data_IF_994181810101
#
_entry.id   IF_994181810101
#
_cell.length_a   1.000
_cell.length_b   1.000
_cell.length_c   1.000
_cell.angle_alpha   90.00
_cell.angle_beta   90.00
_cell.angle_gamma   90.00
#
_symmetry.space_group_name_H-M   'P 1'
#
loop_
_entity.id
_entity.type
_entity.pdbx_description
1 polymer ?
#
# COMPACT_ATOMS: atom_id res chain seq x y z
N UNK A 1 -49.16 -31.99 23.05
CA UNK A 1 -48.38 -32.83 21.85
C UNK A 1 -47.15 -30.88 21.87
N UNK A 2 -46.51 -30.98 22.04
CA UNK A 2 -45.55 -29.86 22.17
C UNK A 2 -44.50 -29.98 20.66
N UNK A 3 -44.02 -29.37 19.52
CA UNK A 3 -43.04 -30.13 18.75
C UNK A 3 -42.36 -28.73 18.96
N UNK A 4 -41.03 -28.91 19.55
CA UNK A 4 -39.69 -28.25 19.61
C UNK A 4 -38.81 -28.23 18.77
N UNK A 5 -38.96 -27.05 17.56
CA UNK A 5 -37.95 -27.03 16.74
C UNK A 5 -36.75 -26.65 16.96
N UNK A 6 -35.86 -27.66 16.36
CA UNK A 6 -34.57 -27.50 17.08
C UNK A 6 -33.42 -26.18 16.51
N UNK A 7 -32.89 -25.45 17.31
CA UNK A 7 -32.40 -24.47 16.42
C UNK A 7 -31.24 -24.44 15.80
N UNK A 8 -31.07 -23.48 14.95
CA UNK A 8 -30.75 -23.85 13.42
C UNK A 8 -28.36 -23.95 13.63
N UNK A 9 -28.33 -25.48 13.44
CA UNK A 9 -27.24 -25.79 13.28
C UNK A 9 -26.56 -24.41 11.67
N UNK A 10 -25.42 -23.55 12.35
CA UNK A 10 -24.79 -22.98 11.31
C UNK A 10 -23.19 -24.54 11.01
N UNK A 11 -23.78 -24.94 10.05
CA UNK A 11 -22.87 -25.72 9.47
C UNK A 11 -21.71 -25.45 9.21
N UNK A 12 -20.29 -25.48 9.85
CA UNK A 12 -19.28 -25.30 9.41
C UNK A 12 -18.70 -25.38 7.41
N UNK A 13 -18.32 -24.09 6.69
CA UNK A 13 -18.64 -24.65 5.51
C UNK A 13 -17.48 -25.91 4.87
N UNK A 14 -17.45 -26.20 3.91
CA UNK A 14 -17.18 -27.53 3.65
C UNK A 14 -15.59 -26.90 2.99
N UNK A 15 -14.53 -27.94 3.03
CA UNK A 15 -13.16 -27.36 2.51
C UNK A 15 -13.05 -27.26 1.47
N UNK A 16 -14.15 -27.18 0.28
CA UNK A 16 -14.28 -26.98 -1.27
C UNK A 16 -15.05 -25.72 -1.77
N UNK A 17 -15.64 -25.45 -0.33
CA UNK A 17 -16.23 -24.06 -0.37
C UNK A 17 -15.28 -22.82 0.01
N UNK A 18 -14.30 -23.35 0.96
CA UNK A 18 -13.14 -22.38 1.37
C UNK A 18 -12.30 -22.24 0.16
N UNK A 19 -11.98 -23.06 -0.47
CA UNK A 19 -11.22 -23.11 -1.27
C UNK A 19 -11.57 -22.35 -2.82
N UNK A 20 -12.84 -22.46 -3.04
CA UNK A 20 -13.47 -21.77 -4.07
C UNK A 20 -13.53 -20.14 -3.57
N UNK A 21 -13.60 -20.17 -2.34
CA UNK A 21 -13.69 -18.27 -1.54
C UNK A 21 -12.56 -18.00 -1.91
N UNK A 22 -11.44 -18.58 -1.27
CA UNK A 22 -10.48 -18.11 -1.26
C UNK A 22 -9.88 -17.65 -3.09
N UNK A 23 -10.19 -18.56 -4.04
CA UNK A 23 -9.91 -17.95 -5.14
C UNK A 23 -10.35 -17.00 -6.15
N UNK A 24 -11.81 -16.53 -5.20
CA UNK A 24 -12.29 -15.26 -5.93
C UNK A 24 -11.99 -14.14 -5.21
N UNK A 25 -11.30 -14.08 -4.24
CA UNK A 25 -10.49 -13.42 -2.94
C UNK A 25 -9.19 -13.00 -3.93
N UNK A 26 -8.39 -13.86 -3.98
CA UNK A 26 -7.45 -13.78 -4.89
C UNK A 26 -7.91 -12.88 -6.26
N UNK A 27 -8.48 -13.69 -7.03
CA UNK A 27 -8.85 -12.87 -8.05
C UNK A 27 -9.69 -11.17 -8.15
N UNK A 28 -10.05 -11.23 -6.78
CA UNK A 28 -10.51 -9.51 -6.98
C UNK A 28 -9.01 -8.72 -6.43
N UNK A 29 -8.32 -9.04 -5.42
CA UNK A 29 -7.21 -8.55 -5.21
C UNK A 29 -6.28 -8.42 -6.28
N UNK A 30 -6.48 -9.35 -7.05
CA UNK A 30 -4.92 -9.39 -8.47
C UNK A 30 -5.85 -8.21 -9.65
N UNK A 31 -7.11 -8.45 -9.62
CA UNK A 31 -7.98 -7.03 -10.61
C UNK A 31 -7.48 -6.15 -10.03
N UNK A 32 -7.91 -5.60 -8.84
CA UNK A 32 -7.42 -4.70 -8.54
C UNK A 32 -6.13 -3.92 -8.41
N UNK A 33 -5.56 -5.07 -8.21
CA UNK A 33 -4.08 -4.68 -8.20
C UNK A 33 -3.52 -4.22 -9.81
N UNK A 34 -4.13 -5.28 -10.81
CA UNK A 34 -3.75 -4.40 -12.50
C UNK A 34 -4.57 -3.92 -12.44
N UNK A 35 -5.60 -3.11 -12.18
CA UNK A 35 -6.41 -1.65 -11.76
C UNK A 35 -5.13 -0.46 -11.56
N UNK A 36 -5.18 -1.00 -10.46
CA UNK A 36 -4.14 0.24 -9.32
C UNK A 36 -3.25 0.29 -10.58
N UNK A 37 -2.26 -0.86 -11.05
CA UNK A 37 -1.15 -0.55 -11.48
C UNK A 37 -1.05 -0.16 -13.34
N UNK A 38 -2.68 -0.13 -13.62
CA UNK A 38 -2.59 0.90 -14.75
C UNK A 38 -2.85 2.30 -14.47
N UNK A 39 -3.37 2.62 -13.09
CA UNK A 39 -3.56 4.08 -12.82
C UNK A 39 -2.79 4.52 -12.43
N UNK A 40 -1.47 3.98 -12.16
CA UNK A 40 0.26 4.59 -11.93
C UNK A 40 0.60 4.99 -13.04
N UNK A 41 0.56 4.17 -14.32
CA UNK A 41 0.81 4.52 -15.45
C UNK A 41 0.22 5.89 -16.25
N UNK A 42 -1.11 5.82 -15.62
CA UNK A 42 -1.86 6.95 -15.97
C UNK A 42 -1.92 8.26 -15.27
N UNK A 43 -1.24 7.88 -14.12
CA UNK A 43 -0.83 9.46 -13.25
C UNK A 43 0.53 9.83 -13.78
N UNK A 44 1.19 9.08 -14.37
CA UNK A 44 3.06 9.43 -14.64
C UNK A 44 2.31 10.36 -16.19
N UNK A 45 1.86 9.60 -16.75
CA UNK A 45 1.92 9.97 -17.96
C UNK A 45 0.63 11.32 -18.11
N UNK A 46 -0.56 11.64 -17.20
CA UNK A 46 -0.92 12.40 -16.93
C UNK A 46 0.13 13.94 -16.36
N UNK A 47 1.07 13.14 -15.33
CA UNK A 47 1.80 14.72 -15.35
C UNK A 47 2.93 14.80 -16.20
N UNK A 48 3.16 14.22 -16.84
CA UNK A 48 4.27 14.60 -18.31
C UNK A 48 3.51 15.23 -19.09
N UNK A 49 2.35 15.10 -19.22
CA UNK A 49 1.11 15.83 -20.23
C UNK A 49 1.17 17.59 -19.51
N UNK A 50 0.66 17.42 -18.33
CA UNK A 50 0.94 18.47 -17.26
C UNK A 50 1.72 19.81 -17.42
N UNK A 51 2.92 19.13 -17.46
CA UNK A 51 4.52 19.87 -17.29
C UNK A 51 3.98 20.66 -19.14
N UNK A 52 3.51 20.35 -19.93
CA UNK A 52 3.79 20.69 -21.85
C UNK A 52 2.73 21.67 -21.52
N UNK A 53 1.16 21.45 -20.74
CA UNK A 53 0.19 22.48 -21.37
C UNK A 53 0.50 23.71 -20.60
N UNK A 54 0.47 24.96 -21.13
CA UNK A 54 1.16 26.55 -20.82
C UNK A 54 -0.56 26.69 -20.20
N UNK A 55 -1.31 27.15 -20.88
CA UNK A 55 -2.97 27.49 -20.65
C UNK A 55 -3.77 26.39 -19.20
N UNK A 56 -3.39 26.83 -18.44
CA UNK A 56 -4.39 26.61 -17.33
C UNK A 56 -5.76 26.28 -17.38
N UNK A 57 -6.71 27.31 -18.24
CA UNK A 57 -7.62 27.50 -18.35
C UNK A 57 -8.37 26.57 -19.74
N UNK A 58 -7.71 25.86 -20.58
CA UNK A 58 -7.21 24.76 -21.68
C UNK A 58 -8.21 23.91 -21.35
N UNK A 59 -9.39 23.48 -22.06
CA UNK A 59 -9.86 22.19 -22.42
C UNK A 59 -9.07 20.78 -22.11
N UNK A 60 -8.24 20.99 -22.81
CA UNK A 60 -7.37 19.84 -22.52
C UNK A 60 -6.39 19.91 -20.91
N UNK A 61 -6.41 21.29 -20.07
CA UNK A 61 -5.93 21.46 -18.73
C UNK A 61 -7.05 20.18 -18.12
N UNK A 62 -8.12 20.90 -18.08
CA UNK A 62 -9.00 20.47 -17.48
C UNK A 62 -9.26 18.56 -17.44
N UNK A 63 -9.28 18.40 -18.92
CA UNK A 63 -9.10 17.03 -18.95
C UNK A 63 -7.99 16.21 -18.31
N UNK A 64 -6.99 16.55 -18.17
CA UNK A 64 -5.76 16.30 -17.88
C UNK A 64 -5.65 16.29 -16.08
N UNK A 65 -6.54 17.18 -15.54
CA UNK A 65 -7.14 17.02 -14.21
C UNK A 65 -7.80 16.16 -13.53
N UNK A 66 -8.78 16.41 -14.88
CA UNK A 66 -9.99 15.46 -14.22
C UNK A 66 -9.43 13.80 -14.17
N UNK A 67 -9.03 13.47 -15.12
CA UNK A 67 -8.11 11.96 -15.33
C UNK A 67 -7.67 11.98 -13.99
N UNK A 68 -6.11 12.94 -13.73
CA UNK A 68 -5.22 12.66 -12.20
C UNK A 68 -6.18 13.01 -10.80
N UNK A 69 -7.41 13.71 -11.49
CA UNK A 69 -7.98 13.55 -9.43
C UNK A 69 -7.99 11.69 -9.18
N UNK A 70 -9.02 11.19 -10.26
CA UNK A 70 -9.42 9.89 -10.20
C UNK A 70 -7.95 8.96 -9.90
N UNK A 71 -6.25 9.35 -10.46
CA UNK A 71 -5.65 8.19 -10.66
C UNK A 71 -4.60 8.78 -9.36
N UNK A 72 -4.74 9.79 -9.06
CA UNK A 72 -4.04 10.19 -7.62
C UNK A 72 -4.32 9.45 -6.53
N UNK A 73 -4.84 8.81 -6.24
CA UNK A 73 -5.13 8.10 -5.25
C UNK A 73 -4.56 6.81 -5.38
N UNK A 74 -3.67 6.50 -6.45
CA UNK A 74 -3.21 4.97 -6.79
C UNK A 74 -2.19 4.68 -5.22
N UNK A 75 -1.26 5.37 -5.19
CA UNK A 75 -0.58 4.45 -4.18
C UNK A 75 -1.02 4.89 -2.88
N UNK A 76 -2.08 5.11 -1.68
CA UNK A 76 -2.64 4.85 -1.11
C UNK A 76 -3.24 3.61 -1.19
N UNK A 77 -4.17 3.55 -2.22
CA UNK A 77 -5.06 2.69 -2.55
C UNK A 77 -3.88 0.92 -2.80
N UNK A 78 -2.85 1.13 -3.43
CA UNK A 78 -1.48 0.16 -3.15
C UNK A 78 -1.28 -0.49 -1.93
N UNK A 79 -0.89 0.79 -1.07
CA UNK A 79 -0.46 0.32 0.38
C UNK A 79 -1.74 0.21 0.99
N UNK A 80 -3.10 0.45 0.48
CA UNK A 80 -4.08 -0.66 1.54
C UNK A 80 -4.72 -1.92 1.17
N UNK A 81 -4.34 -2.09 -0.32
CA UNK A 81 -3.84 -3.12 -1.28
C UNK A 81 -2.93 -4.19 0.04
N UNK A 82 -1.76 -3.72 0.01
CA UNK A 82 -0.93 -4.67 0.81
C UNK A 82 -0.78 -4.77 2.28
N UNK A 83 -1.28 -3.82 2.61
CA UNK A 83 -1.90 -3.69 4.47
C UNK A 83 -3.05 -4.88 4.42
N UNK A 84 -4.08 -4.84 3.56
CA UNK A 84 -4.93 -6.57 3.73
C UNK A 84 -3.84 -7.48 3.42
N UNK A 85 -3.14 -8.19 3.55
CA UNK A 85 -2.73 -9.13 2.71
C UNK A 85 -1.45 -9.20 3.90
N UNK A 86 -1.04 -8.36 3.89
CA UNK A 86 0.16 -8.52 5.14
C UNK A 86 0.14 -8.13 6.49
N UNK A 87 -0.87 -7.60 7.17
CA UNK A 87 -1.58 -7.30 8.62
C UNK A 87 -2.10 -8.71 8.80
N UNK A 88 -3.03 -9.19 7.82
CA UNK A 88 -3.74 -10.63 7.94
C UNK A 88 -2.95 -11.87 8.91
N UNK A 89 -3.16 -12.01 10.09
CA UNK A 89 -2.33 -13.02 10.94
C UNK A 89 -2.22 -14.62 10.12
N UNK A 90 -1.60 -14.36 9.38
CA UNK A 90 -1.01 -15.60 8.95
C UNK A 90 -0.20 -16.37 9.98
N UNK A 91 -0.42 -18.26 9.96
CA UNK A 91 -0.21 -18.68 11.14
C UNK A 91 1.17 -18.81 11.63
N UNK A 92 1.28 -18.39 12.60
CA UNK A 92 2.85 -18.79 13.06
C UNK A 92 4.32 -18.72 12.57
N UNK A 93 4.69 -17.79 11.37
CA UNK A 93 5.80 -17.34 10.75
C UNK A 93 6.66 -16.80 11.73
N UNK A 94 7.75 -16.98 11.86
CA UNK A 94 8.51 -16.86 12.27
C UNK A 94 9.10 -15.01 12.12
N UNK A 95 9.39 -14.03 12.97
CA UNK A 95 10.00 -12.60 12.17
C UNK A 95 10.63 -12.75 11.47
N UNK A 96 11.83 -13.98 11.57
CA UNK A 96 13.04 -13.23 10.38
C UNK A 96 12.79 -14.47 9.51
N UNK A 97 12.07 -15.54 8.82
CA UNK A 97 11.44 -16.07 7.86
C UNK A 97 10.22 -14.89 7.49
N UNK A 98 9.81 -14.11 8.02
CA UNK A 98 8.91 -13.27 7.32
C UNK A 98 10.14 -12.44 6.45
N UNK A 99 10.53 -11.76 6.91
CA UNK A 99 11.88 -10.61 6.81
C UNK A 99 12.27 -11.22 5.61
N UNK A 100 12.99 -12.42 5.49
CA UNK A 100 13.82 -13.18 4.50
C UNK A 100 13.44 -13.43 3.24
N UNK A 101 12.50 -13.59 3.31
CA UNK A 101 11.53 -13.95 2.36
C UNK A 101 10.99 -13.27 1.38
N UNK A 102 11.01 -11.61 2.05
CA UNK A 102 10.52 -10.38 1.37
C UNK A 102 11.68 -9.33 0.91
N UNK A 103 12.73 -9.52 2.00
CA UNK A 103 13.65 -8.91 1.51
C UNK A 103 14.05 -8.94 0.14
N UNK A 104 14.94 -9.70 -0.01
CA UNK A 104 15.11 -10.57 -1.66
C UNK A 104 13.95 -9.57 -2.43
N UNK A 105 12.84 -9.89 -2.83
CA UNK A 105 11.91 -9.62 -3.70
C UNK A 105 11.39 -8.42 -3.56
N UNK A 106 12.17 -7.43 -2.55
CA UNK A 106 12.47 -5.66 -2.51
C UNK A 106 13.47 -5.41 -2.62
N UNK A 107 14.53 -5.98 -2.13
CA UNK A 107 15.62 -5.49 -2.62
C UNK A 107 16.31 -5.52 -3.52
N UNK A 108 16.17 -6.66 -4.29
CA UNK A 108 16.65 -7.03 -5.61
C UNK A 108 16.21 -5.38 -6.83
N UNK A 109 14.58 -5.17 -6.80
CA UNK A 109 14.19 -4.85 -8.18
C UNK A 109 14.68 -2.85 -7.49
N UNK A 110 14.75 -3.07 -5.71
CA UNK A 110 15.05 -1.52 -5.16
C UNK A 110 16.72 -1.14 -5.99
N UNK A 111 17.39 -2.58 -5.86
CA UNK A 111 19.13 -2.22 -6.15
C UNK A 111 19.03 -2.26 -7.75
N UNK A 112 18.55 -2.88 -8.33
CA UNK A 112 18.19 -2.77 -9.51
C UNK A 112 18.35 -1.77 -10.89
N UNK A 113 16.63 -1.30 -10.04
CA UNK A 113 15.95 0.42 -10.79
C UNK A 113 16.77 1.06 -10.77
N UNK A 114 17.30 1.17 -9.37
CA UNK A 114 18.40 2.08 -9.12
C UNK A 114 19.62 2.73 -9.69
N UNK A 115 20.27 1.59 -10.17
CA UNK A 115 21.33 1.52 -10.69
C UNK A 115 20.84 1.43 -11.84
N UNK A 116 20.13 1.09 -12.81
CA UNK A 116 19.53 1.39 -14.04
C UNK A 116 19.48 2.87 -14.05
N UNK A 117 18.24 3.73 -13.27
CA UNK A 117 18.62 4.93 -13.05
C UNK A 117 19.40 5.82 -13.47
N UNK A 118 20.45 5.74 -12.23
CA UNK A 118 21.53 6.24 -12.13
C UNK A 118 22.64 6.18 -13.67
N UNK A 119 22.72 4.89 -14.21
CA UNK A 119 23.59 5.00 -15.23
C UNK A 119 22.70 6.05 -16.56
N UNK A 120 21.66 5.66 -16.51
CA UNK A 120 20.63 6.57 -17.82
C UNK A 120 20.80 7.62 -17.57
N UNK A 121 20.66 8.25 -15.99
CA UNK A 121 20.89 9.74 -15.71
C UNK A 121 22.92 10.49 -16.03
N UNK A 122 23.86 9.42 -15.58
CA UNK A 122 24.85 9.56 -15.68
C UNK A 122 25.25 9.79 -17.17
N UNK A 123 24.39 9.29 -18.07
CA UNK A 123 25.15 9.86 -19.38
C UNK A 123 23.80 10.72 -20.32
N UNK A 124 23.46 11.71 -19.48
CA UNK A 124 23.00 12.92 -19.94
C UNK A 124 23.78 13.57 -19.36
N UNK A 125 24.12 13.89 -17.93
CA UNK A 125 23.98 14.64 -16.86
C UNK A 125 25.66 14.07 -15.92
N UNK A 126 26.56 14.86 -15.60
CA UNK A 126 27.55 14.55 -14.51
C UNK A 126 26.73 14.40 -13.33
N UNK A 127 26.69 13.29 -13.10
CA UNK A 127 26.71 12.26 -11.76
C UNK A 127 27.30 12.15 -10.55
N UNK A 128 27.74 13.49 -9.39
CA UNK A 128 28.15 13.57 -8.65
C UNK A 128 27.56 12.09 -7.34
N UNK A 129 29.13 11.78 -6.65
CA UNK A 129 28.88 10.91 -5.52
C UNK A 129 27.39 11.14 -4.37
N UNK A 130 27.44 12.73 -4.49
CA UNK A 130 26.90 13.40 -3.08
C UNK A 130 25.49 13.31 -3.51
N UNK A 131 24.85 13.69 -5.15
CA UNK A 131 23.60 13.52 -5.52
C UNK A 131 23.23 11.81 -5.21
N UNK A 132 23.97 10.69 -5.74
CA UNK A 132 23.57 9.57 -5.18
C UNK A 132 22.97 9.05 -4.21
N UNK A 133 24.10 9.42 -2.71
CA UNK A 133 23.99 9.30 -1.39
C UNK A 133 22.44 10.24 -1.15
N UNK A 134 22.73 11.31 -1.78
CA UNK A 134 21.34 12.03 -1.68
C UNK A 134 19.89 11.21 -1.82
N UNK A 135 20.12 10.80 -3.36
CA UNK A 135 18.80 10.23 -4.00
C UNK A 135 18.57 8.72 -3.13
N UNK A 136 19.43 8.45 -2.86
CA UNK A 136 19.11 7.11 -1.97
C UNK A 136 18.62 7.33 -0.68
N UNK A 137 19.24 8.37 0.01
CA UNK A 137 18.62 8.64 1.66
C UNK A 137 17.40 8.79 1.28
N UNK A 138 17.13 10.15 0.61
CA UNK A 138 15.67 10.25 0.21
C UNK A 138 14.64 9.34 -0.47
N UNK A 139 15.14 8.49 -0.76
CA UNK A 139 14.38 7.32 -1.67
C UNK A 139 14.05 8.00 -3.17
N UNK A 140 14.27 8.63 -3.70
CA UNK A 140 13.95 9.32 -4.97
C UNK A 140 15.53 9.44 -5.74
N UNK A 141 15.83 8.14 -6.41
CA UNK A 141 16.72 7.90 -7.75
C UNK A 141 15.83 8.09 -8.87
N UNK A 142 14.98 8.41 -8.81
CA UNK A 142 13.91 8.21 -9.73
C UNK A 142 12.48 8.74 -9.41
N UNK A 143 11.71 9.48 -9.98
CA UNK A 143 10.39 10.30 -9.35
C UNK A 143 9.42 8.92 -9.11
N UNK A 144 9.28 7.67 -9.99
CA UNK A 144 8.42 6.67 -9.13
C UNK A 144 9.31 5.14 -8.40
N UNK A 145 10.76 5.75 -8.40
CA UNK A 145 11.01 4.93 -7.21
C UNK A 145 10.69 4.92 -5.82
N UNK A 146 9.92 6.21 -5.64
CA UNK A 146 9.73 6.25 -3.78
C UNK A 146 8.85 5.20 -3.61
N UNK A 147 7.91 4.68 -4.00
CA UNK A 147 6.99 3.60 -3.67
C UNK A 147 8.28 2.14 -3.36
N UNK A 148 8.75 1.62 -3.61
CA UNK A 148 9.82 0.77 -3.64
C UNK A 148 10.68 0.97 -2.15
N UNK A 149 11.35 2.08 -2.23
CA UNK A 149 12.34 2.52 -1.18
C UNK A 149 11.21 2.90 0.26
N UNK A 150 9.65 3.67 0.10
CA UNK A 150 9.07 2.82 1.64
C UNK A 150 8.33 1.65 1.91
N UNK A 151 8.49 1.12 0.88
CA UNK A 151 7.64 -0.89 1.35
C UNK A 151 8.50 -0.98 2.75
N UNK A 152 9.97 -1.08 2.47
CA UNK A 152 10.89 -1.65 3.41
C UNK A 152 10.18 -1.45 4.87
N UNK A 153 9.88 -0.03 4.81
CA UNK A 153 9.41 0.60 6.23
C UNK A 153 8.19 0.33 6.82
N UNK A 154 7.65 0.12 5.94
CA UNK A 154 5.89 -0.60 6.13
C UNK A 154 6.25 -2.39 6.78
N UNK A 155 7.31 -3.05 5.98
CA UNK A 155 7.44 -3.86 6.56
C UNK A 155 8.17 -4.40 7.80
N UNK A 156 9.04 -3.45 8.16
CA UNK A 156 9.67 -3.32 9.43
C UNK A 156 9.08 -3.25 10.18
N UNK A 157 7.39 -2.55 10.41
CA UNK A 157 6.66 -2.33 11.06
C UNK A 157 5.50 -3.82 11.39
N UNK A 158 5.30 -4.37 10.17
CA UNK A 158 4.62 -5.30 9.84
C UNK A 158 4.51 -6.21 11.27
N UNK A 159 5.40 -7.03 12.10
CA UNK A 159 5.41 -7.42 13.23
C UNK A 159 4.46 -7.14 14.19
N UNK A 160 4.93 -6.07 14.57
CA UNK A 160 4.53 -5.02 15.36
C UNK A 160 2.85 -4.82 15.26
N UNK A 161 2.84 -4.29 14.21
CA UNK A 161 1.42 -3.63 13.67
C UNK A 161 0.62 -4.89 14.14
N UNK A 162 0.60 -6.59 13.03
CA UNK A 162 0.02 -7.99 13.68
C UNK A 162 -0.61 -8.27 15.01
N UNK A 163 0.43 -8.34 15.78
CA UNK A 163 0.88 -8.31 17.16
C UNK A 163 -0.55 -7.52 18.55
N UNK A 164 -0.02 -6.24 17.42
CA UNK A 164 -1.22 -5.19 18.11
C UNK A 164 -2.48 -5.06 17.63
N UNK A 165 -2.89 -5.02 16.01
CA UNK A 165 -3.97 -5.76 15.58
C UNK A 165 -4.97 -7.41 15.85
N UNK A 166 -4.25 -7.91 16.24
CA UNK A 166 -4.49 -9.36 16.89
C UNK A 166 -5.26 -9.58 17.91
N UNK A 167 -4.81 -8.40 19.03
CA UNK A 167 -5.80 -8.12 20.31
C UNK A 167 -6.21 -6.46 19.99
N UNK A 168 -6.45 -5.97 19.32
CA UNK A 168 -7.46 -4.63 18.55
C UNK A 168 -8.50 -4.46 18.57
N UNK A 169 -9.48 -4.00 19.54
CA UNK A 169 -11.24 -4.11 19.19
C UNK A 169 -11.27 -3.46 17.38
N UNK A 170 -12.27 -2.98 17.04
CA UNK A 170 -12.67 -2.27 16.22
C UNK A 170 -12.65 -0.74 16.47
N UNK A 171 -12.79 -0.22 17.26
CA UNK A 171 -12.62 0.93 18.16
C UNK A 171 -10.95 1.53 17.82
N UNK A 172 -10.29 0.51 18.56
CA UNK A 172 -8.97 0.55 19.24
C UNK A 172 -8.17 1.00 17.26
N UNK A 173 -8.46 0.29 16.01
CA UNK A 173 -7.77 0.29 14.80
C UNK A 173 -8.47 1.81 13.98
N UNK A 174 -9.73 1.48 14.34
CA UNK A 174 -10.10 3.57 14.04
C UNK A 174 -9.04 4.37 14.99
N UNK A 175 -9.34 4.48 16.36
CA UNK A 175 -8.73 5.10 16.77
C UNK A 175 -6.98 5.06 15.99
N UNK A 176 -6.54 4.31 15.54
CA UNK A 176 -4.86 4.23 15.26
C UNK A 176 -5.33 4.65 13.99
N UNK A 177 -5.97 4.66 13.14
CA UNK A 177 -5.86 5.19 11.78
C UNK A 177 -6.08 6.69 11.77
N UNK A 178 -7.03 6.97 12.72
CA UNK A 178 -7.42 8.49 12.60
C UNK A 178 -6.03 9.26 13.74
N UNK A 179 -5.52 8.74 14.32
CA UNK A 179 -4.65 8.84 15.41
C UNK A 179 -3.52 9.46 13.73
N UNK A 180 -2.67 8.38 13.28
CA UNK A 180 -1.93 8.60 12.19
C UNK A 180 -2.41 9.68 10.98
N UNK A 181 -3.76 9.54 10.52
CA UNK A 181 -4.03 10.48 10.06
C UNK A 181 -3.94 12.05 10.35
N UNK A 182 -4.13 12.37 11.49
CA UNK A 182 -4.42 13.38 12.30
C UNK A 182 -2.68 13.95 12.26
N UNK A 183 -1.98 12.94 12.74
CA UNK A 183 -0.26 13.75 12.78
C UNK A 183 -0.01 14.18 11.59
N UNK A 184 -0.47 13.20 10.37
CA UNK A 184 0.09 13.30 8.85
C UNK A 184 -0.16 14.70 8.42
N UNK A 185 -1.54 15.29 8.91
CA UNK A 185 -1.82 16.23 8.87
C UNK A 185 -0.95 17.49 9.74
N UNK A 186 -0.73 17.25 10.89
CA UNK A 186 -0.16 18.33 11.66
C UNK A 186 1.37 18.78 11.33
N UNK A 187 1.65 16.70 10.81
CA UNK A 187 2.87 17.20 9.93
C UNK A 187 3.18 17.76 8.45
N UNK A 188 2.09 17.82 8.07
CA UNK A 188 1.88 18.53 6.56
C UNK A 188 1.53 20.26 6.77
N UNK A 189 1.11 21.08 8.28
CA UNK A 189 0.87 21.70 8.52
C UNK A 189 2.05 22.45 9.03
N UNK A 190 3.24 21.26 9.73
CA UNK A 190 4.33 22.34 10.28
C UNK A 190 5.06 22.46 9.29
N UNK A 191 4.89 21.35 8.08
CA UNK A 191 5.98 22.05 6.71
C UNK A 191 5.75 23.43 5.99
N UNK A 192 4.31 24.23 6.79
CA UNK A 192 4.74 25.83 6.68
C UNK A 192 5.46 26.53 6.98
N UNK A 193 6.05 26.45 8.30
CA UNK A 193 6.61 26.68 9.18
C UNK A 193 7.96 26.31 9.28
N UNK A 194 8.11 24.84 8.94
CA UNK A 194 9.61 24.48 9.00
C UNK A 194 9.62 23.60 8.08
N UNK A 195 11.07 23.94 6.96
CA UNK A 195 10.66 22.57 5.87
C UNK A 195 11.17 21.26 6.30
N UNK A 196 10.13 20.17 6.36
CA UNK A 196 10.73 18.90 6.43
C UNK A 196 10.62 18.07 5.04
N UNK A 197 11.64 17.45 4.67
CA UNK A 197 11.87 16.49 3.70
C UNK A 197 12.21 14.46 4.28
N UNK A 198 11.04 14.29 3.67
CA UNK A 198 11.17 12.75 4.24
C UNK A 198 12.00 12.33 3.37
N UNK A 199 12.58 11.05 4.12
CA UNK A 199 13.97 10.43 3.68
C UNK A 199 13.50 8.92 3.87
N UNK A 200 13.96 7.69 3.61
CA UNK A 200 13.66 6.53 3.71
C UNK A 200 13.37 5.75 5.43
N UNK A 201 13.50 6.95 6.54
CA UNK A 201 13.73 6.36 7.84
C UNK A 201 12.06 6.94 8.29
N UNK A 202 11.60 8.26 7.50
CA UNK A 202 10.55 8.82 7.69
C UNK A 202 9.31 8.93 6.65
N UNK A 203 9.59 8.42 5.58
CA UNK A 203 8.51 8.49 4.18
C UNK A 203 7.48 7.54 4.51
N UNK A 204 7.81 5.95 4.95
CA UNK A 204 6.55 5.49 5.57
C UNK A 204 5.62 5.72 6.72
N UNK A 205 6.10 6.68 7.23
CA UNK A 205 5.21 6.93 8.53
C UNK A 205 3.65 7.32 8.56
N UNK A 206 3.63 8.55 7.04
CA UNK A 206 2.06 8.98 6.61
C UNK A 206 1.69 7.51 5.81
N UNK A 207 2.12 6.56 5.63
CA UNK A 207 1.33 5.91 4.92
C UNK A 207 1.23 4.38 5.80
N UNK A 208 1.31 4.16 6.76
CA UNK A 208 1.43 3.74 7.70
C UNK A 208 -0.36 3.64 8.34
N UNK A 209 -0.88 4.80 8.17
CA UNK A 209 -2.78 4.95 8.32
C UNK A 209 -2.88 3.65 7.05
N UNK A 210 -2.82 4.40 6.10
CA UNK A 210 -3.34 3.73 4.97
C UNK A 210 -2.90 1.93 4.58
N UNK A 211 -1.96 1.69 5.05
CA UNK A 211 -1.44 0.18 5.26
C UNK A 211 -2.72 -0.44 6.52
N UNK A 212 -2.95 0.31 7.69
CA UNK A 212 -3.78 -0.64 8.41
C UNK A 212 -5.35 -0.13 8.06
N UNK A 213 -5.75 0.87 7.34
CA UNK A 213 -6.82 0.67 6.93
C UNK A 213 -7.42 -0.17 6.05
N UNK A 214 -6.35 -0.74 5.09
CA UNK A 214 -6.69 -1.56 4.39
C UNK A 214 -6.76 -2.85 4.93
N UNK A 215 -6.65 -3.30 5.99
CA UNK A 215 -6.54 -4.31 6.55
C UNK A 215 -8.15 -4.03 7.10
N UNK A 216 -8.41 -2.86 8.10
CA UNK A 216 -9.52 -2.70 8.77
C UNK A 216 -10.95 -2.90 7.68
N UNK A 217 -10.44 -2.74 6.34
CA UNK A 217 -11.84 -2.85 5.13
C UNK A 217 -11.96 -3.94 5.46
N UNK A 218 -11.55 -4.69 5.02
CA UNK A 218 -11.32 -6.48 4.59
C UNK A 218 -12.05 -7.11 5.69
N UNK A 219 -12.13 -6.75 7.13
CA UNK A 219 -11.85 -6.93 8.06
C UNK A 219 -13.61 -6.49 8.91
N UNK A 220 -13.73 -5.31 7.68
CA UNK A 220 -14.90 -5.06 8.32
C UNK A 220 -16.19 -5.50 7.04
N UNK A 221 -15.69 -6.36 5.88
CA UNK A 221 -16.77 -6.32 4.98
C UNK A 221 -18.01 -7.54 5.92
N UNK A 222 -19.10 -7.60 5.66
CA UNK A 222 -19.89 -8.58 5.96
C UNK A 222 -20.01 -9.67 5.48
N UNK A 223 -20.35 -10.84 6.33
CA UNK A 223 -20.05 -12.14 6.18
C UNK A 223 -21.40 -12.36 4.52
N UNK A 224 -21.88 -11.77 4.40
CA UNK A 224 -22.58 -12.07 3.15
C UNK A 224 -21.90 -11.75 1.79
N UNK A 225 -20.17 -11.04 2.02
CA UNK A 225 -19.37 -10.95 0.75
C UNK A 225 -18.02 -11.64 1.57
N UNK A 226 -17.88 -12.63 2.27
CA UNK A 226 -17.23 -13.54 2.92
C UNK A 226 -16.20 -14.11 2.07
N UNK A 227 -16.66 -14.20 1.09
CA UNK A 227 -15.58 -14.43 0.01
C UNK A 227 -14.19 -13.93 0.00
N UNK A 228 -14.69 -12.68 0.05
CA UNK A 228 -13.38 -11.88 0.57
C UNK A 228 -12.23 -11.67 1.56
N UNK A 229 -12.63 -12.82 2.66
CA UNK A 229 -12.38 -12.78 3.89
C UNK A 229 -11.24 -13.38 4.34
N UNK A 230 -10.35 -14.43 3.77
CA UNK A 230 -9.97 -15.43 3.53
C UNK A 230 -8.67 -15.71 2.85
N UNK A 231 -7.02 -15.58 3.01
CA UNK A 231 -5.96 -16.06 3.07
C UNK A 231 -5.34 -17.07 3.40
N UNK A 232 -5.08 -18.05 3.18
CA UNK A 232 -4.18 -19.08 3.77
C UNK A 232 -3.98 -20.25 3.26
N UNK A 233 -2.78 -20.32 2.08
CA UNK A 233 -1.91 -21.18 1.31
C UNK A 233 -1.14 -20.71 1.10
N UNK A 234 -1.15 -19.69 -0.01
CA UNK A 234 0.52 -19.38 -1.19
C UNK A 234 0.69 -18.01 -0.86
N UNK A 235 1.97 -18.11 0.04
CA UNK A 235 2.87 -16.65 -0.22
C UNK A 235 3.78 -16.80 0.52
#
# INVERSE_FOLDING_TARGET
>A
MVTSSLPGVQTQPDASTIAARNVQKIRYIDILRVMVAFAVVCSHATASALSEIDDINSFNWWIVIFIKAFVCCTPPIFVMISGSLFLEPAKDVSPTQFFRKRARRLLIPIIFWSVVFFVARASRDELTLQQILSDIFYGRPYDHLWYLYMLPGLYLFTPSLRTFLKSASRDDMRYLIVAIFSLDVLVWISGFFVPFQENIFTMFLRYLGYYVCGYYLVASIPRRFASVRYFSSIW
#
